data_IF_080913780733
#
_entry.id   IF_080913780733
#
_cell.length_a   1.000
_cell.length_b   1.000
_cell.length_c   1.000
_cell.angle_alpha   90.00
_cell.angle_beta   90.00
_cell.angle_gamma   90.00
#
_symmetry.space_group_name_H-M   'P 1'
#
loop_
_entity.id
_entity.type
_entity.pdbx_description
1 polymer ?
#
# COMPACT_ATOMS: atom_id res chain seq x y z
N UNK A 1 -27.89 32.34 27.96
CA UNK A 1 -27.28 31.22 28.05
C UNK A 1 -27.50 30.15 26.82
N UNK A 2 -26.69 30.14 25.98
CA UNK A 2 -26.98 28.86 24.77
C UNK A 2 -26.89 27.46 25.60
N UNK A 3 -28.30 26.92 24.75
CA UNK A 3 -28.40 25.18 24.57
C UNK A 3 -27.33 24.74 24.58
N UNK A 4 -26.26 24.41 24.87
CA UNK A 4 -25.54 22.99 24.05
C UNK A 4 -26.04 21.93 24.07
N UNK A 5 -26.88 21.87 23.22
CA UNK A 5 -27.57 20.15 22.72
C UNK A 5 -26.50 19.17 22.98
N UNK A 6 -26.60 18.05 23.18
CA UNK A 6 -25.69 16.81 23.49
C UNK A 6 -25.16 16.90 21.83
N UNK A 7 -23.60 17.30 21.46
CA UNK A 7 -22.75 16.14 20.66
C UNK A 7 -23.63 15.37 19.90
N UNK A 8 -24.03 14.45 19.07
CA UNK A 8 -24.30 12.86 18.92
C UNK A 8 -23.38 12.70 18.72
N UNK A 9 -23.29 11.18 19.04
CA UNK A 9 -22.32 10.10 18.72
C UNK A 9 -22.10 10.25 17.26
N UNK A 10 -20.99 10.31 16.16
CA UNK A 10 -21.29 9.92 15.26
C UNK A 10 -20.86 8.41 15.19
N UNK A 11 -22.27 7.74 15.18
CA UNK A 11 -22.38 6.39 15.12
C UNK A 11 -22.58 6.03 13.59
N UNK A 12 -21.73 6.41 13.07
CA UNK A 12 -21.59 5.84 11.45
C UNK A 12 -21.10 4.40 11.58
N UNK A 13 -21.64 2.96 11.36
CA UNK A 13 -21.07 2.17 10.98
C UNK A 13 -20.43 2.08 10.11
N UNK A 14 -19.28 2.00 10.29
CA UNK A 14 -18.37 2.24 8.97
C UNK A 14 -17.96 0.70 8.86
N UNK A 15 -18.31 -0.19 7.63
CA UNK A 15 -17.89 -1.69 7.27
C UNK A 15 -15.96 -1.25 7.98
N UNK A 16 -15.50 -2.42 8.01
CA UNK A 16 -14.16 -2.70 9.31
C UNK A 16 -12.97 -2.55 8.23
N UNK A 17 -12.74 -1.04 7.68
CA UNK A 17 -11.82 -1.01 6.59
C UNK A 17 -10.75 -2.13 6.64
N UNK A 18 -10.97 -2.56 5.23
CA UNK A 18 -10.03 -3.62 5.38
C UNK A 18 -8.60 -3.34 5.26
N UNK A 19 -7.69 -3.82 6.44
CA UNK A 19 -6.35 -3.38 6.69
C UNK A 19 -6.14 -2.76 8.20
N UNK A 20 -5.20 -3.02 8.74
CA UNK A 20 -3.69 -2.70 9.26
C UNK A 20 -4.33 -1.11 9.56
N UNK A 21 -4.96 -0.79 10.91
CA UNK A 21 -5.20 1.02 10.96
C UNK A 21 -3.92 1.73 11.37
N UNK A 22 -3.42 2.18 10.81
CA UNK A 22 -1.92 3.18 11.31
C UNK A 22 -1.95 3.66 12.43
N UNK A 23 -3.61 4.44 12.92
CA UNK A 23 -3.22 5.02 14.36
C UNK A 23 -3.24 3.30 15.16
N UNK A 24 -3.42 2.42 15.49
CA UNK A 24 -3.40 1.49 16.04
C UNK A 24 -2.08 0.54 16.02
N UNK A 25 -1.20 0.95 15.13
CA UNK A 25 0.36 0.31 15.58
C UNK A 25 0.61 1.23 16.57
N UNK A 26 0.91 0.27 17.51
CA UNK A 26 2.10 1.34 18.93
C UNK A 26 3.04 1.85 18.47
N UNK A 27 4.39 1.52 17.67
CA UNK A 27 5.00 2.43 16.93
C UNK A 27 5.40 3.42 16.12
N UNK A 28 4.37 3.61 15.27
CA UNK A 28 3.96 4.26 14.11
C UNK A 28 3.34 5.52 14.47
N UNK A 29 4.62 7.10 14.62
CA UNK A 29 4.09 8.03 15.24
C UNK A 29 2.78 8.38 14.91
N UNK A 30 1.83 8.60 15.57
CA UNK A 30 0.81 9.47 15.93
C UNK A 30 0.50 10.47 14.69
N UNK A 31 1.10 11.43 15.09
CA UNK A 31 1.53 13.05 14.25
C UNK A 31 1.64 11.99 12.52
N UNK A 32 2.39 11.50 12.18
CA UNK A 32 2.50 10.63 10.74
C UNK A 32 1.10 10.56 10.78
N UNK A 33 0.78 9.59 11.58
CA UNK A 33 -0.95 8.47 11.47
C UNK A 33 -1.90 9.89 10.73
N UNK A 34 -1.72 10.80 11.72
CA UNK A 34 -2.74 12.45 11.55
C UNK A 34 -2.44 13.35 9.97
N UNK A 35 -0.69 13.27 9.88
CA UNK A 35 -1.02 13.66 8.62
C UNK A 35 -1.34 12.99 7.50
N UNK A 36 -1.42 11.45 7.10
CA UNK A 36 -1.42 10.60 6.02
C UNK A 36 -3.23 10.54 5.99
N UNK A 37 -3.63 10.40 7.46
CA UNK A 37 -5.16 10.46 7.28
C UNK A 37 -5.96 12.02 6.56
N UNK A 38 -5.27 13.18 6.95
CA UNK A 38 -6.04 14.30 5.94
C UNK A 38 -5.87 14.00 4.19
N UNK A 39 -4.98 12.90 3.99
CA UNK A 39 -4.89 12.51 2.76
C UNK A 39 -5.74 11.21 2.59
N UNK A 40 -6.49 11.07 3.23
CA UNK A 40 -7.20 9.42 3.59
C UNK A 40 -6.27 8.22 3.45
N UNK A 41 -5.30 8.10 3.52
CA UNK A 41 -4.42 7.18 4.08
C UNK A 41 -4.38 6.91 5.33
N UNK A 42 -5.02 5.86 5.30
CA UNK A 42 -5.81 5.50 7.39
C UNK A 42 -4.81 3.69 7.44
N UNK A 43 -4.72 3.19 6.55
CA UNK A 43 -4.25 1.14 6.71
C UNK A 43 -2.75 1.66 6.41
N UNK A 44 -2.18 0.47 7.09
CA UNK A 44 -0.76 0.25 6.49
C UNK A 44 -0.70 -0.29 5.23
N UNK A 45 -1.30 -1.01 4.46
CA UNK A 45 -1.68 -1.27 3.53
C UNK A 45 -1.12 -0.09 2.26
N UNK A 46 -2.37 0.70 2.41
CA UNK A 46 -2.20 1.81 1.76
C UNK A 46 -0.75 2.53 1.79
N UNK A 47 -0.21 3.16 3.09
CA UNK A 47 0.63 3.44 3.18
C UNK A 47 1.85 2.85 2.36
N UNK A 48 1.83 1.55 2.20
CA UNK A 48 3.36 0.63 2.01
C UNK A 48 2.92 0.81 0.79
N UNK A 49 1.83 0.46 0.20
CA UNK A 49 1.51 0.47 -2.01
C UNK A 49 1.65 1.98 -1.72
N UNK A 50 1.97 3.25 -1.73
CA UNK A 50 2.41 4.40 -1.61
C UNK A 50 4.20 4.60 -1.65
N UNK A 51 4.84 3.75 -0.70
CA UNK A 51 6.12 3.42 -0.41
C UNK A 51 6.69 2.61 -1.50
N UNK A 52 6.17 1.67 -2.64
CA UNK A 52 6.36 0.65 -3.36
C UNK A 52 7.44 1.12 -4.39
N UNK A 53 7.51 2.57 -4.52
CA UNK A 53 7.71 3.06 -5.90
C UNK A 53 8.78 3.75 -5.20
N UNK A 54 10.24 4.19 -5.96
CA UNK A 54 10.88 5.59 -5.88
C UNK A 54 10.31 6.67 -5.73
N UNK A 55 9.27 7.11 -6.68
CA UNK A 55 8.69 8.33 -6.53
C UNK A 55 7.59 8.81 -5.84
N UNK A 56 6.72 7.58 -5.29
CA UNK A 56 6.14 6.97 -4.16
C UNK A 56 6.62 7.63 -2.57
N UNK A 57 7.65 6.79 -2.54
CA UNK A 57 8.92 7.31 -1.78
C UNK A 57 9.52 8.87 -1.35
N UNK A 58 9.92 8.96 -2.69
CA UNK A 58 10.40 10.74 -2.32
C UNK A 58 9.08 11.73 -1.99
N UNK A 59 7.62 11.24 -2.83
CA UNK A 59 6.59 12.08 -2.17
C UNK A 59 5.94 12.11 -0.95
N UNK A 60 6.53 11.02 -0.29
CA UNK A 60 6.16 10.73 1.38
C UNK A 60 6.88 11.42 2.14
N UNK A 61 8.19 11.00 1.72
CA UNK A 61 9.35 12.01 2.42
C UNK A 61 9.42 13.28 2.30
N UNK A 62 8.40 13.99 1.38
CA UNK A 62 8.24 15.76 1.22
C UNK A 62 7.12 15.79 1.81
N UNK A 63 6.18 14.86 1.95
CA UNK A 63 5.05 15.46 2.76
C UNK A 63 4.78 15.32 3.90
N UNK A 64 5.45 14.25 4.57
CA UNK A 64 5.42 13.80 6.06
C UNK A 64 6.57 14.63 6.35
N UNK A 65 8.03 15.81 5.75
CA UNK A 65 8.51 16.32 6.39
C UNK A 65 9.82 15.47 6.58
N UNK A 66 10.25 14.10 6.73
CA UNK A 66 10.86 13.24 7.15
C UNK A 66 12.64 12.91 6.05
N UNK A 67 13.17 12.72 6.85
CA UNK A 67 14.39 11.84 5.19
C UNK A 67 14.13 10.52 5.27
N UNK A 68 15.10 10.19 3.88
CA UNK A 68 14.77 9.06 3.72
C UNK A 68 14.84 7.80 4.42
N UNK A 69 15.92 7.92 5.68
CA UNK A 69 15.87 6.96 6.88
C UNK A 69 15.03 6.83 7.75
N UNK A 70 14.37 7.94 7.78
CA UNK A 70 13.12 8.04 8.58
C UNK A 70 12.23 7.12 7.85
N UNK A 71 12.02 8.08 6.85
CA UNK A 71 10.47 7.09 5.71
C UNK A 71 10.86 5.57 5.75
N UNK A 72 12.30 5.10 5.51
CA UNK A 72 12.62 3.84 5.86
C UNK A 72 12.07 3.19 7.10
N UNK A 73 12.31 3.77 8.17
CA UNK A 73 12.24 2.97 9.21
C UNK A 73 10.12 2.93 9.61
N UNK A 74 9.96 4.06 8.87
CA UNK A 74 8.14 4.25 9.26
C UNK A 74 7.64 3.11 8.72
N UNK A 75 8.19 2.93 7.07
CA UNK A 75 7.91 1.55 5.91
C UNK A 75 8.27 0.10 6.87
N UNK A 76 9.32 -0.01 7.83
CA UNK A 76 9.80 -1.38 8.46
C UNK A 76 7.99 -1.53 9.41
N UNK A 77 8.07 -0.37 10.17
CA UNK A 77 6.96 -0.44 11.11
C UNK A 77 5.66 -1.08 10.75
N UNK A 78 5.37 -0.05 9.74
CA UNK A 78 3.81 -0.53 8.75
C UNK A 78 4.45 -1.59 8.56
N UNK A 79 4.93 -2.33 7.77
CA UNK A 79 5.26 -3.93 7.66
C UNK A 79 5.22 -4.66 8.33
N UNK A 80 5.89 -4.54 9.47
CA UNK A 80 5.73 -5.29 10.91
C UNK A 80 5.06 -5.48 11.27
N UNK A 81 3.97 -4.33 11.04
CA UNK A 81 2.53 -4.78 11.70
C UNK A 81 0.84 -5.50 10.79
N UNK A 82 1.57 -5.63 9.78
CA UNK A 82 0.60 -6.24 8.86
C UNK A 82 0.53 -8.03 9.23
N UNK A 83 -0.51 -8.79 9.50
CA UNK A 83 -0.93 -10.06 9.19
C UNK A 83 0.20 -10.91 7.90
N UNK A 84 0.64 -11.88 8.63
CA UNK A 84 1.80 -12.31 7.82
C UNK A 84 1.45 -12.52 6.12
N UNK A 85 0.24 -13.00 6.01
CA UNK A 85 -0.43 -13.69 4.82
C UNK A 85 -0.32 -12.39 3.60
N UNK A 86 -0.85 -10.99 4.64
CA UNK A 86 -0.53 -9.75 3.68
C UNK A 86 0.56 -9.18 3.12
N UNK A 87 1.48 -9.44 4.84
CA UNK A 87 3.18 -9.21 3.99
C UNK A 87 3.35 -9.82 3.49
N UNK A 88 3.14 -10.85 2.85
CA UNK A 88 4.07 -12.31 1.73
C UNK A 88 3.56 -11.55 0.72
N UNK A 89 2.42 -10.70 0.17
CA UNK A 89 2.11 -9.99 -0.97
C UNK A 89 2.98 -8.48 -1.01
N UNK A 90 3.35 -8.07 -0.62
CA UNK A 90 4.34 -6.99 -0.39
C UNK A 90 6.09 -7.09 -0.84
N UNK A 91 6.19 -8.55 -0.16
CA UNK A 91 7.81 -9.21 -0.27
C UNK A 91 8.08 -9.76 -1.78
N UNK A 92 6.87 -10.01 -2.84
CA UNK A 92 7.01 -9.90 -3.92
C UNK A 92 7.30 -9.18 -4.83
N UNK A 93 8.13 -8.72 -5.27
CA UNK A 93 8.61 -7.49 -6.26
C UNK A 93 7.59 -8.17 -7.34
N UNK A 94 7.05 -7.47 -7.86
CA UNK A 94 5.93 -7.20 -9.15
C UNK A 94 6.83 -7.18 -9.97
N UNK A 95 7.53 -8.21 -10.56
CA UNK A 95 8.62 -8.12 -11.81
C UNK A 95 7.86 -8.24 -13.11
N UNK A 96 7.09 -7.61 -13.33
CA UNK A 96 6.18 -7.24 -14.12
C UNK A 96 5.39 -5.95 -14.31
N UNK A 97 6.24 -4.93 -15.03
CA UNK A 97 6.19 -3.29 -14.35
C UNK A 97 5.68 -3.08 -16.12
N UNK A 98 4.62 -3.37 -16.48
CA UNK A 98 3.39 -3.25 -17.04
C UNK A 98 3.15 -1.84 -17.36
N UNK A 99 3.56 -1.14 -18.35
CA UNK A 99 3.13 0.40 -18.76
C UNK A 99 1.75 0.50 -18.65
N UNK A 100 1.04 1.33 -18.13
CA UNK A 100 -0.49 1.41 -17.68
C UNK A 100 -0.51 1.82 -19.27
N UNK A 101 -1.92 1.15 -19.78
CA UNK A 101 -1.85 1.12 -21.25
C UNK A 101 -2.08 -0.51 -21.90
N UNK A 102 -0.74 -1.43 -21.34
CA UNK A 102 -0.62 -2.26 -22.02
C UNK A 102 -1.72 -3.46 -21.99
N UNK A 103 -2.29 -4.03 -22.80
CA UNK A 103 -3.05 -5.51 -23.15
C UNK A 103 -2.36 -6.33 -22.42
N UNK A 104 -2.68 -6.89 -21.67
CA UNK A 104 -2.10 -8.21 -20.90
C UNK A 104 -1.98 -8.66 -22.21
N UNK A 105 -0.65 -9.14 -22.21
CA UNK A 105 -0.39 -11.17 -23.45
C UNK A 105 -1.27 -12.37 -22.58
N UNK A 106 -2.72 -12.57 -23.05
CA UNK A 106 -2.95 -13.55 -22.88
C UNK A 106 -1.93 -14.89 -22.85
N UNK A 107 -2.73 -16.17 -21.80
CA UNK A 107 -1.94 -16.99 -21.44
C UNK A 107 -1.41 -17.88 -22.32
N UNK A 108 -1.20 -17.45 -23.99
CA UNK A 108 -0.78 -18.37 -25.25
C UNK A 108 0.84 -17.22 -25.65
N UNK A 109 0.96 -16.57 -24.90
CA UNK A 109 2.35 -15.60 -26.37
C UNK A 109 3.45 -15.79 -24.54
N UNK A 110 3.82 -17.55 -24.26
CA UNK A 110 4.93 -17.79 -23.40
C UNK A 110 6.00 -17.44 -24.87
N UNK A 111 7.09 -17.40 -25.32
CA UNK A 111 8.04 -17.98 -26.28
C UNK A 111 8.87 -18.75 -25.73
N UNK A 112 8.31 -19.77 -25.56
CA UNK A 112 9.28 -21.35 -24.68
C UNK A 112 8.97 -22.21 -24.94
N UNK A 113 8.17 -22.79 -26.45
CA UNK A 113 8.79 -24.31 -26.32
C UNK A 113 8.90 -24.54 -27.99
N UNK A 114 10.20 -24.81 -28.35
CA UNK A 114 10.50 -25.23 -29.33
C UNK A 114 9.84 -26.37 -30.42
N UNK A 115 9.01 -26.72 -31.73
CA UNK A 115 9.07 -27.59 -32.04
C UNK A 115 10.31 -27.98 -32.85
N UNK A 116 10.94 -29.28 -32.04
CA UNK A 116 11.66 -30.20 -32.79
C UNK A 116 11.09 -30.97 -33.87
N UNK A 117 11.98 -31.33 -35.27
CA UNK A 117 11.23 -32.41 -35.69
C UNK A 117 10.02 -32.19 -36.69
N UNK A 118 10.05 -32.25 -37.70
CA UNK A 118 10.39 -33.11 -39.15
C UNK A 118 9.17 -33.38 -40.27
N UNK A 119 9.80 -33.82 -41.06
CA UNK A 119 8.79 -34.64 -42.26
C UNK A 119 7.71 -33.89 -42.86
N UNK A 120 7.83 -33.22 -43.98
CA UNK A 120 8.06 -34.45 -45.42
C UNK A 120 6.93 -34.30 -46.40
N UNK A 121 7.31 -34.34 -47.69
CA UNK A 121 7.08 -34.28 -48.91
C UNK A 121 6.40 -32.93 -49.73
#
# INVERSE_FOLDING_TARGET
MGDKGPVRPLEGQGEPRRGTPLRSIPDFPAERARQLAALWVTTAEEFLSMAATPKGQAGLSDLLEVSPEELEALVRIAYASLPEEVARAFARPSGKQFPLGAILPGPEDVPGKAPDEGEGA
#
